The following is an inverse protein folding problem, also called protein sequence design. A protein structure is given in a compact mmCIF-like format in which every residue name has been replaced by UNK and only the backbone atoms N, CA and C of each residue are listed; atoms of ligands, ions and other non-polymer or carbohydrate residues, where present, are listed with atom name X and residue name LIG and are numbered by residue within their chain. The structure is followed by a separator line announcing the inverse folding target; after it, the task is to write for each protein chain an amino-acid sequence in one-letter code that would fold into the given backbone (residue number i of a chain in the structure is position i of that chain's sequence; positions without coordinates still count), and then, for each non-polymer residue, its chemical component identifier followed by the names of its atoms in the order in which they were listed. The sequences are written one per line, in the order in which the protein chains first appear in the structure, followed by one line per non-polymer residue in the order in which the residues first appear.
data_IF_371803133727
#
_entry.id   IF_371803133727
#
_cell.length_a   1.000
_cell.length_b   1.000
_cell.length_c   1.000
_cell.angle_alpha   90.00
_cell.angle_beta   90.00
_cell.angle_gamma   90.00
#
_symmetry.space_group_name_H-M   'P 1'
#
loop_
_entity.id
_entity.type
_entity.pdbx_description
1 polymer ?
#
# COMPACT_ATOMS: atom_id res chain seq x y z
N UNK A 1 -14.03 -7.60 7.12
CA UNK A 1 -12.88 -6.78 6.34
C UNK A 1 -11.58 -6.61 7.42
N UNK A 2 -10.51 -6.72 6.85
CA UNK A 2 -9.47 -6.41 7.19
C UNK A 2 -8.94 -5.80 7.94
N UNK A 3 -7.98 -5.85 9.13
CA UNK A 3 -7.31 -5.34 9.94
C UNK A 3 -6.05 -4.55 9.05
N UNK A 4 -6.22 -3.45 9.29
CA UNK A 4 -4.95 -2.62 8.08
C UNK A 4 -4.31 -1.83 9.59
N UNK A 5 -2.85 -2.29 9.68
CA UNK A 5 -1.86 -1.98 10.42
C UNK A 5 -0.89 -0.87 9.87
N UNK A 6 -0.38 0.24 10.12
CA UNK A 6 0.61 0.63 9.65
C UNK A 6 1.57 0.66 10.47
N UNK A 7 2.96 0.51 9.61
CA UNK A 7 4.36 0.46 9.89
C UNK A 7 5.00 1.68 10.56
N UNK A 8 5.80 1.99 11.01
CA UNK A 8 6.42 3.32 11.21
C UNK A 8 7.10 3.92 10.36
N UNK A 9 7.53 2.99 9.21
CA UNK A 9 8.31 3.73 7.97
C UNK A 9 7.21 3.77 6.86
N UNK A 10 5.91 3.03 6.81
CA UNK A 10 4.52 3.28 6.01
C UNK A 10 4.77 5.06 6.49
N UNK A 11 4.58 5.39 7.63
CA UNK A 11 3.84 6.75 8.27
C UNK A 11 4.80 7.52 7.96
N UNK A 12 5.79 7.43 7.87
CA UNK A 12 7.15 8.15 7.59
C UNK A 12 6.89 8.51 6.07
N UNK A 13 6.97 7.55 5.06
CA UNK A 13 6.71 7.78 3.58
C UNK A 13 5.40 8.32 3.34
N UNK A 14 4.41 7.81 4.31
CA UNK A 14 3.00 9.29 3.85
C UNK A 14 3.21 10.84 4.04
N UNK A 15 3.94 11.34 5.49
CA UNK A 15 4.06 12.04 5.41
C UNK A 15 4.60 13.06 4.57
N UNK A 16 5.75 12.64 3.91
CA UNK A 16 6.84 13.73 3.01
C UNK A 16 6.25 13.10 1.68
N UNK A 17 4.61 12.86 1.48
CA UNK A 17 3.75 12.99 0.32
C UNK A 17 3.37 14.25 -0.18
N UNK A 18 3.26 14.77 -1.14
CA UNK A 18 2.31 16.29 -1.41
C UNK A 18 1.19 15.75 -0.94
N UNK A 19 0.46 16.88 -0.20
CA UNK A 19 -0.79 17.08 0.08
C UNK A 19 -2.53 16.09 -0.94
N UNK A 20 -2.01 16.90 -2.49
CA UNK A 20 -2.88 15.85 -3.28
C UNK A 20 -2.37 14.63 -3.48
N UNK A 21 -1.74 14.16 -3.06
CA UNK A 21 -1.25 12.24 -3.18
C UNK A 21 -1.53 11.68 -1.94
N UNK A 22 -1.05 12.73 -0.83
CA UNK A 22 -2.29 11.58 0.28
C UNK A 22 -3.24 11.34 0.44
N UNK A 23 -4.22 12.33 -0.46
CA UNK A 23 -5.72 12.31 -0.41
C UNK A 23 -5.95 11.21 -1.27
N UNK A 24 -4.87 10.50 -2.39
CA UNK A 24 -5.05 9.50 -3.02
C UNK A 24 -4.58 8.24 -2.17
N UNK A 25 -4.00 8.62 -1.34
CA UNK A 25 -3.47 7.21 -0.31
C UNK A 25 -4.76 6.80 0.41
N UNK A 26 -4.99 8.12 0.94
CA UNK A 26 -6.38 8.32 1.37
C UNK A 26 -7.39 7.41 1.12
N UNK A 27 -7.77 7.65 -0.07
CA UNK A 27 -8.91 6.72 -0.63
C UNK A 27 -8.78 5.53 -0.88
N UNK A 28 -7.51 5.19 -1.82
CA UNK A 28 -7.10 3.52 -1.53
C UNK A 28 -6.97 2.95 -0.38
N UNK A 29 -6.35 3.03 0.33
CA UNK A 29 -6.54 3.06 1.84
C UNK A 29 -8.10 2.05 2.48
N UNK A 30 -8.85 3.34 2.14
CA UNK A 30 -10.98 3.01 2.16
C UNK A 30 -10.95 1.78 1.48
N UNK A 31 -10.53 1.80 0.41
CA UNK A 31 -10.85 0.54 -0.48
C UNK A 31 -10.22 -1.07 0.20
N UNK A 32 -9.12 -0.70 0.43
CA UNK A 32 -8.12 -1.77 1.04
C UNK A 32 -8.56 -2.34 2.75
N UNK A 33 -9.02 -1.44 3.19
CA UNK A 33 -9.45 -1.68 4.64
C UNK A 33 -11.12 -2.68 4.20
N UNK A 34 -11.98 -1.87 3.19
CA UNK A 34 -13.18 -2.60 2.75
C UNK A 34 -13.05 -3.74 2.10
N UNK A 35 -12.23 -3.89 0.83
CA UNK A 35 -11.27 -5.27 0.39
C UNK A 35 -10.69 -5.19 -0.56
N UNK A 36 -9.46 -6.08 0.37
CA UNK A 36 -8.43 -6.24 -0.85
C UNK A 36 -8.58 -5.99 -2.22
N UNK A 37 -9.05 -7.20 -2.99
CA UNK A 37 -9.14 -7.23 -4.07
C UNK A 37 -10.46 -6.08 -4.83
N UNK A 38 -10.61 -4.88 -4.52
CA UNK A 38 -11.15 -4.18 -5.24
C UNK A 38 -10.31 -3.40 -5.82
N UNK A 39 -10.80 -3.38 -7.18
CA UNK A 39 -10.39 -3.02 -9.26
C UNK A 39 -9.42 -1.95 -8.96
N UNK A 40 -9.69 -0.96 -8.27
CA UNK A 40 -9.12 0.59 -7.94
C UNK A 40 -7.84 0.23 -7.80
N UNK A 41 -7.98 -0.88 -6.77
CA UNK A 41 -6.32 -1.23 -6.38
C UNK A 41 -5.32 -1.79 -7.22
N UNK A 42 -5.71 -2.51 -7.99
CA UNK A 42 -4.75 -3.55 -8.72
C UNK A 42 -3.77 -4.27 -8.18
N UNK A 43 -4.17 -4.48 -7.09
CA UNK A 43 -3.43 -5.33 -6.34
C UNK A 43 -2.57 -6.22 -6.93
N UNK A 44 -1.25 -6.94 -6.67
CA UNK A 44 -0.29 -7.92 -6.81
C UNK A 44 0.84 -8.19 -6.22
N UNK A 45 1.17 -9.33 -6.45
CA UNK A 45 2.14 -10.31 -5.44
C UNK A 45 3.29 -8.96 -6.02
N UNK A 46 4.42 -9.06 -5.30
CA UNK A 46 5.66 -8.33 -5.37
C UNK A 46 6.80 -9.32 -5.58
N UNK A 47 7.51 -9.49 -7.06
CA UNK A 47 8.11 -10.67 -7.39
C UNK A 47 9.52 -10.87 -6.50
N UNK A 48 9.57 -12.10 -5.82
CA UNK A 48 10.90 -12.42 -5.24
C UNK A 48 10.44 -11.84 -3.83
N UNK A 49 9.29 -11.99 -3.35
CA UNK A 49 8.96 -11.54 -1.90
C UNK A 49 7.48 -12.15 -1.28
N UNK A 50 8.24 -12.66 -0.33
CA UNK A 50 6.53 -13.59 0.08
C UNK A 50 5.43 -12.58 0.70
N UNK A 51 4.21 -12.72 0.59
CA UNK A 51 3.59 -12.11 1.20
C UNK A 51 3.50 -10.43 0.99
N UNK A 52 4.50 -10.08 0.50
CA UNK A 52 4.43 -8.74 0.27
C UNK A 52 3.79 -8.26 -1.17
N UNK A 53 2.66 -7.28 -1.25
CA UNK A 53 2.28 -6.93 -2.34
C UNK A 53 1.79 -5.64 -2.30
N UNK A 54 1.69 -4.91 -3.44
CA UNK A 54 1.45 -3.90 -4.33
C UNK A 54 -0.17 -3.47 -4.46
N UNK A 55 0.17 -1.97 -4.64
CA UNK A 55 -1.51 -1.66 -4.45
C UNK A 55 -1.24 -0.15 -5.38
N UNK A 56 -1.81 0.06 -6.27
CA UNK A 56 -2.04 1.40 -7.03
C UNK A 56 -2.55 2.37 -6.33
N UNK A 57 -1.48 3.51 -6.13
CA UNK A 57 -2.20 4.85 -5.77
C UNK A 57 -2.65 5.85 -7.21
N UNK A 58 -1.62 5.90 -8.09
CA UNK A 58 -2.05 6.34 -9.48
C UNK A 58 -0.57 5.92 -10.44
N UNK A 59 -0.74 6.13 -11.64
CA UNK A 59 0.48 6.04 -12.65
C UNK A 59 1.51 5.99 -11.84
N UNK A 60 2.01 6.76 -11.07
CA UNK A 60 3.25 7.01 -10.67
C UNK A 60 3.35 6.33 -9.08
N UNK A 61 2.47 6.53 -8.35
CA UNK A 61 2.94 5.99 -6.49
C UNK A 61 2.05 4.59 -6.55
N UNK A 62 2.60 3.88 -5.67
CA UNK A 62 2.63 2.71 -5.00
C UNK A 62 2.17 2.40 -3.73
N UNK A 63 1.61 2.09 -3.03
CA UNK A 63 2.17 1.34 -1.79
C UNK A 63 2.46 -0.23 -1.42
N UNK A 64 2.71 -0.52 -0.64
CA UNK A 64 3.17 -2.06 -0.45
C UNK A 64 2.63 -2.38 1.05
N UNK A 65 2.37 -3.79 1.22
CA UNK A 65 1.70 -4.19 2.26
C UNK A 65 2.10 -5.48 2.66
N UNK A 66 1.97 -5.89 3.81
CA UNK A 66 2.36 -7.29 3.70
C UNK A 66 1.30 -8.54 4.76
N UNK A 67 1.10 -9.19 4.15
CA UNK A 67 -0.43 -10.36 4.61
C UNK A 67 -0.04 -10.59 5.63
N UNK A 68 0.34 -10.28 6.66
CA UNK A 68 0.18 -11.23 7.99
C UNK A 68 -0.35 -12.35 8.68
N UNK A 69 -1.83 -12.39 8.26
CA UNK A 69 -2.42 -13.42 8.54
C UNK A 69 -3.95 -13.12 7.30
N UNK A 70 -5.04 -14.09 7.29
CA UNK A 70 -5.97 -13.96 6.29
C UNK A 70 -6.70 -12.88 6.57
N UNK A 71 -6.53 -11.81 7.93
CA UNK A 71 -7.14 -10.98 8.12
C UNK A 71 -6.50 -9.99 8.49
N UNK A 72 -5.62 -9.79 8.49
CA UNK A 72 -4.16 -8.47 8.86
C UNK A 72 -3.28 -8.27 7.87
N UNK A 73 -3.17 -6.97 7.24
CA UNK A 73 -2.33 -6.45 6.52
C UNK A 73 -1.93 -5.56 7.11
N UNK A 74 -0.16 -5.51 6.73
CA UNK A 74 0.46 -4.86 8.02
C UNK A 74 1.05 -3.59 6.25
N UNK A 75 0.62 -2.19 6.07
CA UNK A 75 1.01 -1.35 5.72
C UNK A 75 3.07 -0.82 5.90
N UNK A 76 3.64 -1.40 4.66
CA UNK A 76 5.07 -1.35 4.76
C UNK A 76 5.65 0.11 4.27
N UNK A 77 5.28 0.52 3.01
CA UNK A 77 5.82 2.05 2.09
C UNK A 77 4.95 2.46 1.21
N UNK A 78 4.98 3.53 0.85
CA UNK A 78 4.37 4.23 -0.23
C UNK A 78 5.13 5.51 -0.29
N UNK A 79 4.98 5.25 -1.90
CA UNK A 79 5.65 6.46 -2.96
C UNK A 79 5.99 5.77 -4.54
N UNK A 80 6.89 6.72 -4.93
CA UNK A 80 6.95 6.60 -6.47
C UNK A 80 7.29 5.58 -6.72
N UNK A 81 6.76 4.40 -7.69
CA UNK A 81 6.72 3.16 -8.14
C UNK A 81 8.01 2.70 -8.45
N UNK A 82 8.99 3.58 -8.47
CA UNK A 82 10.58 2.96 -8.54
C UNK A 82 11.18 2.45 -7.32
N UNK A 83 11.07 3.56 -6.68
CA UNK A 83 11.20 3.97 -5.17
C UNK A 83 10.78 2.78 -4.21
N UNK A 84 9.59 2.39 -4.43
CA UNK A 84 8.39 1.60 -3.50
C UNK A 84 9.06 -0.03 -3.93
N UNK A 85 8.58 0.33 -4.93
CA UNK A 85 9.07 -1.88 -5.43
C UNK A 85 10.77 -1.87 -5.34
N UNK A 86 11.75 -1.00 -4.96
CA UNK A 86 12.94 -1.31 -5.16
C UNK A 86 13.03 -1.78 -3.96
N UNK A 87 12.14 -1.51 -2.76
CA UNK A 87 12.51 -1.60 -1.28
C UNK A 87 11.02 -1.90 -0.85
N UNK A 88 10.34 -2.86 -0.65
CA UNK A 88 8.85 -3.41 -1.03
C UNK A 88 8.77 -3.22 0.78
#
# INVERSE_FOLDING_TARGET
MPIVEFSPRFVQCYRKLPAAIRAKVDKQLAFLAENPRHPSLQTKPVLGVKRIYEARIDQVYRLTYERLSDDTLLLRAVGRHDETLGNP
#
